data_IF_386896383580
#
_entry.id   IF_386896383580
#
_cell.length_a   1.000
_cell.length_b   1.000
_cell.length_c   1.000
_cell.angle_alpha   90.00
_cell.angle_beta   90.00
_cell.angle_gamma   90.00
#
_symmetry.space_group_name_H-M   'P 1'
#
loop_
_entity.id
_entity.type
_entity.pdbx_description
1 polymer ?
#
# COMPACT_ATOMS: atom_id res chain seq x y z
N UNK A 1 2.44 -7.06 -7.90
CA UNK A 1 3.54 -6.32 -8.52
C UNK A 1 4.51 -5.79 -7.72
N UNK A 2 5.60 -5.94 -7.92
CA UNK A 2 6.32 -5.07 -6.63
C UNK A 2 6.87 -3.56 -7.27
N UNK A 3 7.06 -2.67 -6.54
CA UNK A 3 7.66 -1.22 -6.62
C UNK A 3 8.95 -0.96 -6.83
N UNK A 4 9.61 -0.04 -7.19
CA UNK A 4 11.25 0.22 -6.91
C UNK A 4 11.34 1.15 -6.70
N UNK A 5 11.53 1.85 -5.58
CA UNK A 5 12.13 3.33 -5.20
C UNK A 5 13.65 3.31 -4.57
N UNK A 6 14.46 4.17 -5.83
CA UNK A 6 15.39 4.00 -5.45
C UNK A 6 16.51 2.92 -5.33
N UNK A 7 17.03 2.65 -4.28
CA UNK A 7 17.97 1.31 -3.98
C UNK A 7 16.48 0.51 -3.47
N UNK A 8 15.28 0.53 -2.78
CA UNK A 8 14.28 -0.71 -2.49
C UNK A 8 13.11 -1.21 -3.84
N UNK A 9 13.24 -2.35 -3.43
CA UNK A 9 12.19 -2.88 -4.01
C UNK A 9 10.92 -3.21 -2.84
N UNK A 10 10.06 -2.55 -3.14
CA UNK A 10 8.66 -3.28 -2.54
C UNK A 10 7.91 -3.82 -3.00
N UNK A 11 8.19 -5.16 -1.85
CA UNK A 11 7.14 -6.59 -2.43
C UNK A 11 5.90 -7.01 -1.58
N UNK A 12 5.05 -7.01 -2.29
CA UNK A 12 3.69 -7.66 -1.55
C UNK A 12 3.53 -8.94 -1.41
N UNK A 13 3.07 -9.64 0.14
CA UNK A 13 3.61 -10.89 0.29
C UNK A 13 1.95 -11.43 0.95
N UNK A 14 0.79 -11.42 0.24
CA UNK A 14 -0.37 -11.21 0.52
C UNK A 14 -0.54 -12.95 1.51
N UNK A 15 0.00 -13.46 1.34
CA UNK A 15 0.16 -14.84 2.13
C UNK A 15 0.51 -14.31 4.10
N UNK A 16 1.46 -13.86 4.48
CA UNK A 16 1.63 -13.38 5.03
C UNK A 16 0.99 -12.11 5.86
N UNK A 17 0.42 -11.57 4.57
CA UNK A 17 -0.62 -9.94 4.84
C UNK A 17 0.57 -9.10 5.31
N UNK A 18 1.33 -9.23 4.47
CA UNK A 18 2.45 -8.14 4.62
C UNK A 18 2.67 -7.30 3.25
N UNK A 19 4.08 -6.13 3.54
CA UNK A 19 4.37 -5.92 2.65
C UNK A 19 6.17 -6.08 2.79
N UNK A 20 7.00 -6.55 2.34
CA UNK A 20 8.67 -6.53 2.48
C UNK A 20 9.11 -5.23 1.66
N UNK A 21 10.04 -4.64 2.12
CA UNK A 21 11.26 -4.10 1.87
C UNK A 21 12.27 -4.47 1.88
N UNK A 22 13.08 -4.81 0.39
CA UNK A 22 14.46 -5.52 0.17
C UNK A 22 15.59 -4.24 -0.40
N UNK A 23 16.64 -4.06 0.17
CA UNK A 23 17.68 -3.34 -0.53
C UNK A 23 18.06 -4.20 -1.79
N UNK A 24 18.28 -3.32 -2.95
CA UNK A 24 18.32 -4.17 -3.96
C UNK A 24 20.02 -3.21 -4.54
N UNK A 25 20.33 -2.87 -3.45
CA UNK A 25 21.73 -2.00 -3.95
C UNK A 25 23.06 -2.66 -4.56
N UNK A 26 23.09 -3.91 -3.61
CA UNK A 26 23.84 -5.19 -4.71
C UNK A 26 22.77 -5.95 -5.31
N UNK A 27 22.50 -5.86 -6.55
CA UNK A 27 21.34 -6.80 -6.62
C UNK A 27 21.77 -8.44 -6.52
N UNK A 28 22.72 -8.72 -6.90
CA UNK A 28 23.46 -10.11 -6.28
C UNK A 28 23.11 -10.40 -4.58
N UNK A 29 22.67 -9.85 -4.21
CA UNK A 29 22.52 -10.12 -2.37
C UNK A 29 21.50 -9.47 -1.90
N UNK A 30 19.80 -9.09 -2.18
CA UNK A 30 19.26 -8.42 -2.19
C UNK A 30 19.27 -9.08 -0.33
N UNK A 31 19.11 -7.65 0.15
CA UNK A 31 18.38 -7.69 1.95
C UNK A 31 17.43 -6.94 2.04
N UNK A 32 16.68 -8.17 3.13
CA UNK A 32 15.77 -7.72 3.87
C UNK A 32 15.58 -6.07 5.01
N UNK A 33 15.07 -5.34 4.63
CA UNK A 33 15.54 -4.24 5.52
C UNK A 33 14.44 -4.33 5.94
N UNK A 34 13.09 -4.46 6.44
CA UNK A 34 12.00 -4.25 6.63
C UNK A 34 10.83 -4.72 6.43
N UNK A 35 9.52 -5.01 7.14
CA UNK A 35 8.28 -5.38 6.88
C UNK A 35 7.26 -4.94 7.48
N UNK A 36 5.93 -4.41 6.68
CA UNK A 36 4.65 -3.84 7.42
C UNK A 36 3.89 -5.07 7.15
N UNK A 37 3.41 -5.28 8.85
CA UNK A 37 2.13 -6.24 8.51
C UNK A 37 0.66 -5.29 7.96
N UNK A 38 0.14 -5.22 7.96
CA UNK A 38 -1.00 -5.14 8.14
C UNK A 38 -2.13 -5.98 8.41
N UNK A 39 -3.39 -5.50 8.57
CA UNK A 39 -4.47 -6.51 9.27
C UNK A 39 -4.40 -7.82 8.74
N UNK A 40 -4.95 -8.65 9.41
CA UNK A 40 -5.42 -10.08 9.16
C UNK A 40 -6.51 -10.36 8.13
N UNK A 41 -7.13 -9.52 7.94
CA UNK A 41 -8.63 -9.41 6.31
C UNK A 41 -7.48 -8.86 5.28
N UNK A 42 -6.38 -8.32 5.52
CA UNK A 42 -5.79 -7.66 3.91
C UNK A 42 -4.70 -8.66 3.09
N UNK A 43 -4.66 -9.02 2.24
CA UNK A 43 -3.65 -9.10 1.30
C UNK A 43 -3.71 -8.73 0.42
N UNK A 44 -2.37 -7.75 0.89
CA UNK A 44 -1.75 -6.69 -0.42
C UNK A 44 -1.15 -7.07 -1.70
N UNK A 45 -2.11 -6.77 -2.88
CA UNK A 45 -1.54 -7.29 -4.15
C UNK A 45 -1.27 -6.18 -4.87
N UNK A 46 -1.48 -5.02 -5.44
CA UNK A 46 -0.84 -3.97 -5.87
C UNK A 46 -0.47 -3.07 -5.36
N UNK A 47 0.78 -2.13 -5.48
CA UNK A 47 1.05 -1.06 -5.16
C UNK A 47 1.54 -0.29 -6.10
N UNK A 48 1.80 0.93 -5.98
CA UNK A 48 1.80 2.25 -7.20
C UNK A 48 2.78 3.35 -5.71
N UNK A 49 3.56 3.83 -6.40
CA UNK A 49 4.23 5.09 -5.77
C UNK A 49 4.15 6.42 -6.96
N UNK A 50 3.63 7.41 -5.83
CA UNK A 50 3.91 8.96 -6.43
C UNK A 50 4.96 9.62 -5.73
N UNK A 51 5.90 9.91 -6.51
CA UNK A 51 7.30 10.48 -6.33
C UNK A 51 6.95 11.93 -6.21
N UNK A 52 5.70 12.70 -6.50
CA UNK A 52 5.69 13.81 -5.94
C UNK A 52 4.94 14.07 -4.85
N UNK A 53 4.80 13.19 -4.26
CA UNK A 53 4.17 12.98 -2.70
C UNK A 53 5.02 12.24 -1.87
N UNK A 54 5.82 11.41 -2.07
CA UNK A 54 6.39 10.51 -1.61
C UNK A 54 5.96 9.27 -0.84
N UNK A 55 4.31 8.88 -1.58
CA UNK A 55 3.85 7.76 -0.84
C UNK A 55 3.45 6.82 -1.52
N UNK A 56 3.38 5.41 -1.19
CA UNK A 56 2.67 4.40 -1.78
C UNK A 56 1.19 4.12 -1.59
N UNK A 57 0.56 3.67 -2.54
CA UNK A 57 -0.36 3.16 -2.38
C UNK A 57 -0.18 1.65 -2.29
N UNK A 58 -1.55 1.03 -1.45
CA UNK A 58 -1.64 -0.63 -1.72
C UNK A 58 -3.28 -1.10 -1.80
N UNK A 59 -3.21 -1.92 -2.39
CA UNK A 59 -4.92 -2.36 -2.58
C UNK A 59 -4.45 -3.87 -2.52
N UNK A 60 -5.65 -4.52 -1.93
CA UNK A 60 -5.53 -6.14 -1.80
C UNK A 60 -7.11 -6.33 -1.53
N UNK A 61 -7.03 -8.02 -0.70
CA UNK A 61 -8.37 -8.48 -0.75
C UNK A 61 -9.09 -7.60 -0.01
N UNK A 62 -8.65 -6.39 0.90
CA UNK A 62 -10.39 -5.79 1.80
C UNK A 62 -10.09 -4.88 1.18
N UNK A 63 -11.57 -4.27 1.30
CA UNK A 63 -11.93 -3.40 0.67
C UNK A 63 -11.47 -1.59 1.09
N UNK A 64 -10.55 -2.00 1.38
CA UNK A 64 -9.89 -0.41 1.76
C UNK A 64 -8.57 -0.50 1.31
N UNK A 65 -8.29 1.12 0.78
CA UNK A 65 -6.77 1.21 0.34
C UNK A 65 -5.59 1.88 1.05
N UNK A 66 -4.70 1.79 0.85
CA UNK A 66 -3.73 2.68 2.17
C UNK A 66 -3.03 3.48 1.54
N UNK A 67 -2.30 4.69 2.16
CA UNK A 67 -0.90 5.29 1.67
C UNK A 67 0.04 4.78 3.03
N UNK A 68 1.32 4.58 2.26
CA UNK A 68 2.06 3.98 2.89
C UNK A 68 3.59 5.53 2.98
N UNK A 69 4.14 5.91 3.74
CA UNK A 69 5.35 6.38 3.72
C UNK A 69 6.71 5.97 3.78
N UNK A 70 7.77 5.44 3.07
CA UNK A 70 8.71 5.28 2.61
C UNK A 70 9.82 6.24 3.64
N UNK A 71 10.51 5.75 4.60
CA UNK A 71 11.94 6.40 4.94
C UNK A 71 12.62 5.43 4.49
N UNK A 72 13.46 6.36 3.21
CA UNK A 72 14.54 6.39 2.70
C UNK A 72 15.92 5.60 3.28
N UNK A 73 15.83 6.28 4.28
CA UNK A 73 17.60 6.10 5.09
C UNK A 73 17.26 4.68 5.97
N UNK A 74 15.71 4.64 6.41
CA UNK A 74 16.20 3.31 7.19
C UNK A 74 15.62 2.27 6.80
N UNK A 75 15.15 2.54 5.14
CA UNK A 75 14.29 1.42 4.55
C UNK A 75 12.99 1.13 5.59
N UNK A 76 11.89 1.56 5.70
CA UNK A 76 11.19 1.13 6.84
C UNK A 76 9.74 1.94 6.20
N UNK A 77 9.06 1.20 6.03
CA UNK A 77 7.38 1.62 5.75
C UNK A 77 6.27 2.12 7.01
N UNK A 78 5.71 3.17 6.77
CA UNK A 78 4.95 3.62 8.08
C UNK A 78 3.14 3.76 7.38
N UNK A 79 2.28 3.62 8.20
CA UNK A 79 0.79 3.73 7.58
C UNK A 79 1.09 5.77 7.62
N UNK A 80 0.12 6.28 6.39
CA UNK A 80 0.31 7.55 6.48
C UNK A 80 -1.19 7.33 7.46
N UNK A 81 -1.34 7.96 8.13
CA UNK A 81 -2.22 8.09 8.99
C UNK A 81 -3.03 9.35 8.69
N UNK A 82 -2.38 10.55 8.18
CA UNK A 82 -3.46 11.43 7.92
C UNK A 82 -4.37 11.36 6.49
N UNK A 83 -4.13 10.27 5.81
CA UNK A 83 -5.12 9.68 5.08
C UNK A 83 -5.89 8.83 5.70
N UNK A 84 -7.35 9.45 5.93
CA UNK A 84 -8.15 9.15 6.69
C UNK A 84 -9.44 8.79 5.51
N UNK A 85 -10.54 8.12 6.24
CA UNK A 85 -11.63 8.19 6.05
C UNK A 85 -12.85 8.52 7.03
N UNK A 86 -14.13 8.53 6.73
CA UNK A 86 -15.02 9.04 7.74
C UNK A 86 -15.30 8.47 9.25
N UNK A 87 -14.68 7.24 8.79
CA UNK A 87 -14.72 5.88 10.40
C UNK A 87 -13.21 6.50 11.23
N UNK A 88 -12.56 7.41 10.36
CA UNK A 88 -10.87 7.84 10.94
C UNK A 88 -9.99 7.32 11.43
N UNK A 89 -10.17 5.67 10.15
CA UNK A 89 -8.88 5.07 10.51
C UNK A 89 -8.30 4.87 9.55
N UNK A 90 -7.18 4.70 9.15
CA UNK A 90 -6.08 5.28 7.93
C UNK A 90 -6.49 4.30 6.83
N UNK A 91 -6.62 5.42 6.03
CA UNK A 91 -7.24 4.39 4.34
C UNK A 91 -8.35 4.64 4.02
N UNK A 92 -9.11 4.58 2.73
CA UNK A 92 -10.05 4.87 2.10
C UNK A 92 -10.91 3.61 1.88
N UNK A 93 -11.88 3.52 2.83
CA UNK A 93 -12.91 2.46 2.81
C UNK A 93 -14.16 2.50 1.61
N UNK A 94 -13.81 1.48 0.58
CA UNK A 94 -15.10 1.15 0.02
C UNK A 94 -16.17 -0.18 0.14
N UNK A 95 -16.19 -0.26 1.30
CA UNK A 95 -17.01 -1.75 1.96
C UNK A 95 -18.27 -1.10 1.42
N UNK A 96 -18.71 0.11 2.58
CA UNK A 96 -20.27 0.54 1.92
C UNK A 96 -20.48 1.89 1.87
N UNK A 97 -20.18 2.47 0.34
CA UNK A 97 -20.14 3.52 -0.47
C UNK A 97 -22.33 3.97 -0.70
N UNK A 98 -22.29 5.36 -0.78
CA UNK A 98 -23.59 5.46 -1.89
C UNK A 98 -22.64 5.99 -2.89
N UNK A 99 -22.78 4.88 -4.02
CA UNK A 99 -22.19 5.13 -5.40
C UNK A 99 -23.51 5.72 -6.35
N UNK A 100 -22.92 6.68 -7.06
CA UNK A 100 -23.37 7.48 -7.89
C UNK A 100 -24.46 7.70 -8.46
N UNK A 101 -24.47 6.58 -9.28
CA UNK A 101 -25.55 6.04 -10.38
C UNK A 101 -26.09 4.52 -9.84
N UNK A 102 -26.03 4.40 -8.15
CA UNK A 102 -26.17 3.30 -7.69
C UNK A 102 -26.47 2.65 -6.28
N UNK A 103 -27.12 1.95 -6.01
CA UNK A 103 -27.02 1.27 -4.76
C UNK A 103 -26.09 1.26 -3.74
N UNK A 104 -26.09 1.49 -2.83
CA UNK A 104 -25.13 0.86 -1.69
C UNK A 104 -24.65 -0.23 -1.64
N UNK A 105 -23.04 -0.70 -1.99
CA UNK A 105 -22.27 -1.47 -2.46
C UNK A 105 -21.22 -1.54 -1.65
N UNK A 106 -20.72 -3.29 -1.68
CA UNK A 106 -19.54 -3.18 -1.79
C UNK A 106 -18.03 -3.38 -2.93
N UNK A 107 -17.26 -2.34 -2.64
CA UNK A 107 -16.06 -1.83 -3.66
C UNK A 107 -14.51 -2.43 -3.41
N UNK A 108 -13.93 -2.85 -4.29
CA UNK A 108 -12.57 -3.77 -3.70
C UNK A 108 -11.62 -2.91 -5.39
N UNK A 109 -10.89 -1.82 -4.49
CA UNK A 109 -10.01 -1.55 -5.13
C UNK A 109 -8.87 -2.65 -5.93
N UNK A 110 -8.72 -2.85 -7.27
CA UNK A 110 -7.10 -3.70 -7.72
C UNK A 110 -5.86 -2.77 -8.00
N UNK A 111 -6.03 -1.60 -8.83
CA UNK A 111 -5.04 -0.53 -8.52
C UNK A 111 -5.63 0.61 -8.74
N UNK A 112 -4.60 1.33 -8.51
CA UNK A 112 -4.32 2.64 -8.68
C UNK A 112 -3.63 3.62 -9.38
N UNK A 113 -4.05 4.78 -9.81
CA UNK A 113 -3.04 5.66 -10.74
C UNK A 113 -3.18 6.84 -10.44
N UNK A 114 -2.24 7.37 -10.14
CA UNK A 114 -2.05 8.73 -9.75
C UNK A 114 -2.13 9.71 -10.51
N UNK A 115 -3.28 10.75 -10.50
CA UNK A 115 -2.94 12.04 -11.08
C UNK A 115 -1.94 13.27 -11.41
N UNK A 116 -1.88 13.42 -12.67
CA UNK A 116 -0.40 14.40 -12.62
C UNK A 116 -0.73 16.08 -12.42
#
# INVERSE_FOLDING_TARGET
MPTIVRQYLIQSVPVIHSLIVLDIADRTKPVEKSRLALNDSQRPHWTGWNIRTQRLVVTGSESRLYLLKLDETAGTLGMDDAFQDNDRKPGFNFADRDWLYGSKGFGLAHGVVFSR
#
